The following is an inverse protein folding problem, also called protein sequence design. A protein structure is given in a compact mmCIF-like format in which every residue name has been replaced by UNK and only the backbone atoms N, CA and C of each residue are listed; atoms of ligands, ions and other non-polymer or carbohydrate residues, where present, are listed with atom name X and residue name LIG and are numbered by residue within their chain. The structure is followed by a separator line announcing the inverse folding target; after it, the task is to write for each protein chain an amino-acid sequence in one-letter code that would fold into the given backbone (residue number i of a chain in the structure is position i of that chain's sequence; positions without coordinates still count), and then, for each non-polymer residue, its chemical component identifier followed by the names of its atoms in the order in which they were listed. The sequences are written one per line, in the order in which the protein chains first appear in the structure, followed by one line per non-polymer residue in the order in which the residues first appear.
data_IF_344609334507
#
_entry.id   IF_344609334507
#
_cell.length_a   1.000
_cell.length_b   1.000
_cell.length_c   1.000
_cell.angle_alpha   90.00
_cell.angle_beta   90.00
_cell.angle_gamma   90.00
#
_symmetry.space_group_name_H-M   'P 1'
#
loop_
_entity.id
_entity.type
_entity.pdbx_description
1 polymer ?
#
# COMPACT_ATOMS: atom_id res chain seq x y z
N UNK A 1 20.51 -15.52 78.48
CA UNK A 1 20.30 -14.36 78.49
C UNK A 1 20.36 -14.31 76.83
N UNK A 2 19.86 -14.71 75.76
CA UNK A 2 20.51 -15.20 74.34
C UNK A 2 19.65 -13.88 73.50
N UNK A 3 20.32 -12.93 73.39
CA UNK A 3 19.48 -11.43 72.17
C UNK A 3 19.78 -12.07 71.15
N UNK A 4 18.06 -12.58 70.44
CA UNK A 4 18.36 -12.93 68.97
C UNK A 4 17.65 -11.44 68.31
N UNK A 5 18.88 -11.22 67.61
CA UNK A 5 18.33 -9.97 66.37
C UNK A 5 17.54 -10.48 65.27
N UNK A 6 16.46 -9.59 65.27
CA UNK A 6 15.67 -9.90 64.33
C UNK A 6 16.12 -8.68 63.24
N UNK A 7 16.33 -9.48 61.75
CA UNK A 7 16.83 -8.83 60.76
C UNK A 7 15.57 -8.29 59.93
N UNK A 8 15.37 -7.33 59.70
CA UNK A 8 14.28 -6.67 59.00
C UNK A 8 14.80 -6.59 57.76
N UNK A 9 14.02 -7.44 56.65
CA UNK A 9 14.63 -6.97 55.54
C UNK A 9 13.81 -6.31 54.56
N UNK A 10 14.67 -5.30 54.43
CA UNK A 10 13.78 -4.51 53.76
C UNK A 10 13.41 -4.67 52.16
N UNK A 11 12.15 -4.69 52.09
CA UNK A 11 11.27 -5.35 50.81
C UNK A 11 11.15 -3.84 49.99
N UNK A 12 12.43 -3.89 48.95
CA UNK A 12 12.48 -3.08 48.08
C UNK A 12 11.18 -2.89 46.82
N UNK A 13 10.23 -2.21 47.65
CA UNK A 13 9.02 -2.16 46.54
C UNK A 13 9.42 -1.39 45.20
N UNK A 14 9.45 -2.01 44.05
CA UNK A 14 10.29 -1.44 42.72
C UNK A 14 8.72 -1.08 42.30
N UNK A 15 8.68 0.37 41.91
CA UNK A 15 8.12 1.43 41.46
C UNK A 15 7.51 0.42 40.04
N UNK A 16 6.50 0.32 39.36
CA UNK A 16 6.37 0.06 38.25
C UNK A 16 6.58 0.88 36.67
N UNK A 17 7.81 0.69 36.78
CA UNK A 17 8.42 1.47 35.25
C UNK A 17 7.56 1.14 34.16
N UNK A 18 6.53 -0.17 33.72
CA UNK A 18 5.70 -0.28 32.68
C UNK A 18 4.54 0.21 32.43
N UNK A 19 4.01 1.29 33.36
CA UNK A 19 2.65 1.90 32.71
C UNK A 19 2.94 2.92 31.70
N UNK A 20 4.13 3.53 31.69
CA UNK A 20 4.22 4.64 30.74
C UNK A 20 5.03 4.45 29.58
N UNK A 21 5.40 3.59 29.53
CA UNK A 21 5.99 2.69 28.62
C UNK A 21 4.84 2.63 27.31
N UNK A 22 3.95 1.89 28.23
CA UNK A 22 2.86 1.05 27.22
C UNK A 22 2.07 2.22 26.90
N UNK A 23 1.54 3.44 27.56
CA UNK A 23 0.94 4.21 26.93
C UNK A 23 1.26 5.44 25.90
N UNK A 24 2.45 5.33 25.82
CA UNK A 24 3.30 5.76 24.61
C UNK A 24 3.19 5.18 23.81
N UNK A 25 3.42 3.89 23.22
CA UNK A 25 3.35 2.99 22.54
C UNK A 25 2.07 2.90 21.92
N UNK A 26 0.69 3.00 22.57
CA UNK A 26 -0.33 2.99 22.88
C UNK A 26 -1.01 4.72 21.74
N UNK A 27 -0.12 5.69 22.05
CA UNK A 27 -0.39 6.77 21.68
C UNK A 27 0.01 6.68 20.05
N UNK A 28 1.41 6.58 20.40
CA UNK A 28 2.32 6.22 18.74
C UNK A 28 1.46 5.30 17.78
N UNK A 29 1.04 4.19 18.80
CA UNK A 29 -0.03 3.39 17.08
C UNK A 29 -0.88 4.08 17.01
N UNK A 30 -2.08 4.82 18.09
CA UNK A 30 -3.29 5.59 17.31
C UNK A 30 -2.48 6.77 16.47
N UNK A 31 -1.87 7.49 17.09
CA UNK A 31 -1.30 8.66 16.13
C UNK A 31 -1.03 8.26 14.67
N UNK A 32 -0.16 6.93 14.88
CA UNK A 32 -0.08 6.30 13.35
C UNK A 32 -1.46 5.81 11.92
N UNK A 33 -1.82 4.87 13.18
CA UNK A 33 -3.34 4.32 12.56
C UNK A 33 -3.89 5.70 11.84
N UNK A 34 -4.60 7.01 12.68
CA UNK A 34 -5.04 8.02 12.37
C UNK A 34 -4.01 8.98 11.41
N UNK A 35 -2.90 8.38 10.97
CA UNK A 35 -2.61 9.26 9.94
C UNK A 35 -2.43 7.93 8.60
N UNK A 36 -2.30 7.38 8.56
CA UNK A 36 -2.78 6.47 7.30
C UNK A 36 -4.25 6.17 6.65
N UNK A 37 -5.17 6.68 7.94
CA UNK A 37 -6.37 6.84 7.38
C UNK A 37 -6.62 8.41 6.58
N UNK A 38 -6.17 9.32 7.11
CA UNK A 38 -6.25 10.49 6.96
C UNK A 38 -5.67 10.73 5.40
N UNK A 39 -4.31 9.99 5.09
CA UNK A 39 -3.73 9.51 3.78
C UNK A 39 -4.32 9.04 2.81
N UNK A 40 -4.83 7.98 3.34
CA UNK A 40 -6.04 7.28 2.78
C UNK A 40 -7.22 8.47 2.76
N UNK A 41 -7.99 9.02 3.16
CA UNK A 41 -9.11 9.58 2.89
C UNK A 41 -9.07 10.41 2.18
N UNK A 42 -7.59 11.37 2.35
CA UNK A 42 -7.13 12.27 1.84
C UNK A 42 -6.61 12.45 0.09
N UNK A 43 -6.25 10.97 -0.37
CA UNK A 43 -5.95 10.71 -1.79
C UNK A 43 -7.26 10.39 -2.25
N UNK A 44 -8.25 9.47 -1.78
CA UNK A 44 -9.56 9.55 -2.29
C UNK A 44 -10.19 10.82 -2.59
N UNK A 45 -10.28 11.83 -1.45
CA UNK A 45 -10.85 13.06 -2.22
C UNK A 45 -10.66 14.06 -2.69
N UNK A 46 -9.06 14.13 -3.11
CA UNK A 46 -8.36 14.51 -4.15
C UNK A 46 -8.17 13.28 -5.36
N UNK A 47 -8.91 12.31 -5.86
CA UNK A 47 -8.90 11.51 -7.24
C UNK A 47 -8.33 12.18 -7.93
N UNK A 48 -8.87 13.65 -8.41
CA UNK A 48 -8.67 14.06 -9.42
C UNK A 48 -6.83 14.71 -9.58
N UNK A 49 -6.22 14.99 -8.83
CA UNK A 49 -5.12 15.16 -8.72
C UNK A 49 -4.11 14.08 -9.04
N UNK A 50 -4.98 12.61 -8.25
CA UNK A 50 -3.71 11.28 -8.19
C UNK A 50 -3.95 11.29 -9.91
N UNK A 51 -5.14 11.20 -10.79
CA UNK A 51 -5.50 10.99 -12.21
C UNK A 51 -4.90 12.19 -12.93
N UNK A 52 -4.32 13.50 -12.58
CA UNK A 52 -3.61 14.03 -13.32
C UNK A 52 -1.82 13.28 -13.23
N UNK A 53 -1.53 12.50 -11.91
CA UNK A 53 0.02 12.25 -12.15
C UNK A 53 -0.11 11.13 -12.36
N UNK A 54 -1.17 10.18 -12.51
CA UNK A 54 -1.33 9.38 -13.78
C UNK A 54 -1.06 9.10 -15.29
N UNK A 55 -1.88 10.61 -15.51
CA UNK A 55 -1.50 11.03 -16.82
C UNK A 55 -0.42 11.32 -16.88
N UNK A 56 0.62 12.13 -16.35
CA UNK A 56 1.75 12.66 -16.61
C UNK A 56 2.53 10.76 -16.75
N UNK A 57 2.75 10.01 -15.59
CA UNK A 57 3.47 9.01 -15.67
C UNK A 57 3.12 8.36 -17.26
N UNK A 58 1.66 8.32 -17.29
CA UNK A 58 1.30 7.52 -18.66
C UNK A 58 1.80 8.12 -19.70
N UNK A 59 1.94 9.13 -20.26
CA UNK A 59 2.68 9.77 -21.18
C UNK A 59 4.13 9.55 -21.13
N UNK A 60 4.66 9.87 -20.17
CA UNK A 60 6.32 8.85 -19.75
C UNK A 60 6.30 7.68 -20.11
N UNK A 61 5.43 6.99 -19.74
CA UNK A 61 5.87 5.74 -20.18
C UNK A 61 5.59 5.41 -21.61
N UNK A 62 4.46 5.67 -22.38
CA UNK A 62 4.06 5.74 -23.55
C UNK A 62 5.21 6.29 -24.58
N UNK A 63 5.90 7.21 -24.31
CA UNK A 63 7.02 8.26 -24.74
C UNK A 63 8.48 7.02 -24.93
N UNK A 64 8.16 6.06 -24.11
CA UNK A 64 9.54 5.15 -23.99
C UNK A 64 9.59 4.41 -24.66
N UNK A 65 8.46 3.85 -25.50
CA UNK A 65 8.30 2.48 -26.55
C UNK A 65 7.21 2.15 -26.69
N UNK A 66 6.02 2.56 -26.87
CA UNK A 66 4.92 2.39 -27.07
C UNK A 66 4.38 2.93 -28.32
N UNK A 67 4.05 4.29 -28.13
CA UNK A 67 3.52 4.89 -28.63
C UNK A 67 4.86 6.11 -29.58
N UNK A 68 4.19 6.49 -30.73
CA UNK A 68 5.33 7.74 -31.57
C UNK A 68 5.70 8.55 -30.98
N UNK A 69 4.66 9.25 -30.36
CA UNK A 69 4.33 10.73 -29.51
C UNK A 69 3.41 10.54 -28.73
N UNK A 70 3.21 11.19 -27.49
CA UNK A 70 2.60 10.88 -26.18
C UNK A 70 2.06 12.50 -25.53
N UNK A 71 1.21 12.98 -25.04
CA UNK A 71 1.28 14.63 -24.57
C UNK A 71 0.29 14.35 -23.69
N UNK A 72 0.19 15.13 -22.94
CA UNK A 72 -0.89 15.12 -21.66
C UNK A 72 -1.82 15.86 -22.06
N UNK A 73 -3.12 15.62 -22.16
CA UNK A 73 -4.57 16.11 -22.57
C UNK A 73 -5.27 16.38 -21.34
N UNK A 74 -6.44 17.07 -21.92
CA UNK A 74 -7.68 17.60 -21.03
C UNK A 74 -8.74 17.18 -21.93
N UNK A 75 -9.61 15.82 -20.84
CA UNK A 75 -11.39 16.05 -22.43
C UNK A 75 -11.87 16.10 -21.92
N UNK A 76 -12.62 17.45 -21.66
CA UNK A 76 -14.43 17.43 -20.73
C UNK A 76 -13.81 17.40 -19.16
N UNK A 77 -13.54 18.56 -18.71
CA UNK A 77 -12.51 18.80 -17.15
C UNK A 77 -12.29 17.56 -16.40
N UNK A 78 -11.76 16.46 -17.17
CA UNK A 78 -11.01 15.02 -16.84
C UNK A 78 -9.41 14.68 -17.75
N UNK A 79 -8.12 14.76 -16.65
CA UNK A 79 -6.78 14.18 -17.33
C UNK A 79 -6.93 13.29 -18.63
N UNK A 80 -6.19 13.19 -19.30
CA UNK A 80 -6.09 12.15 -20.56
C UNK A 80 -4.84 12.77 -21.20
N UNK A 81 -4.42 11.05 -22.29
CA UNK A 81 -3.13 11.04 -22.80
C UNK A 81 -3.38 11.22 -23.80
N UNK A 82 -3.23 12.18 -25.34
CA UNK A 82 -3.35 12.33 -26.43
C UNK A 82 -1.74 11.42 -26.62
N UNK A 83 -2.26 10.78 -27.79
CA UNK A 83 -1.28 10.01 -28.29
C UNK A 83 -1.25 9.36 -29.72
N UNK A 84 0.05 9.43 -30.58
CA UNK A 84 -0.12 8.80 -31.71
C UNK A 84 0.67 7.35 -32.13
N UNK A 85 -0.24 6.58 -32.72
CA UNK A 85 0.49 5.31 -32.70
C UNK A 85 -0.42 4.99 -34.06
N UNK A 86 0.61 4.28 -35.09
CA UNK A 86 0.24 4.24 -36.68
C UNK A 86 0.25 5.41 -37.31
N UNK A 87 0.20 6.38 -37.15
CA UNK A 87 -0.02 7.43 -38.12
C UNK A 87 -1.67 8.24 -37.83
N UNK A 88 -2.01 7.67 -36.67
CA UNK A 88 -3.63 8.08 -35.80
C UNK A 88 -3.43 8.84 -34.97
N UNK A 89 -3.69 10.22 -34.26
CA UNK A 89 -3.63 10.79 -32.75
C UNK A 89 -5.37 10.55 -32.11
N UNK A 90 -4.87 9.57 -31.30
CA UNK A 90 -6.06 9.03 -30.12
C UNK A 90 -6.27 9.92 -28.61
N UNK A 91 -6.88 10.05 -27.98
CA UNK A 91 -7.12 10.15 -26.97
C UNK A 91 -7.62 9.30 -25.89
N UNK A 92 -6.88 9.04 -24.82
CA UNK A 92 -7.34 8.13 -23.90
C UNK A 92 -7.88 9.22 -22.92
N UNK A 93 -9.12 9.01 -22.61
CA UNK A 93 -9.50 9.93 -21.24
C UNK A 93 -9.05 9.45 -19.98
N UNK A 94 -8.39 9.38 -19.10
CA UNK A 94 -8.49 8.80 -17.65
C UNK A 94 -9.91 9.21 -16.99
N UNK A 95 -10.85 8.17 -16.35
CA UNK A 95 -11.95 8.06 -15.49
C UNK A 95 -11.73 7.71 -14.16
N UNK A 96 -12.44 8.38 -13.36
CA UNK A 96 -12.37 7.85 -11.72
C UNK A 96 -12.63 6.26 -11.87
N UNK A 97 -12.87 5.36 -12.50
CA UNK A 97 -13.02 4.21 -12.64
C UNK A 97 -11.42 3.27 -12.76
N UNK A 98 -10.39 3.93 -13.50
CA UNK A 98 -9.62 4.42 -13.36
C UNK A 98 -8.31 4.36 -12.47
N UNK A 99 -8.70 5.34 -11.60
CA UNK A 99 -8.23 6.16 -10.52
C UNK A 99 -7.48 5.06 -9.56
N UNK A 100 -6.07 5.08 -9.37
CA UNK A 100 -5.61 4.05 -8.25
C UNK A 100 -6.06 4.66 -6.98
N UNK A 101 -6.60 5.58 -7.04
CA UNK A 101 -7.03 6.22 -5.41
C UNK A 101 -8.09 5.38 -4.84
N UNK A 102 -9.03 5.27 -5.77
CA UNK A 102 -9.72 3.83 -5.03
C UNK A 102 -8.98 3.06 -4.41
N UNK A 103 -8.20 2.66 -4.71
CA UNK A 103 -7.56 1.07 -4.67
C UNK A 103 -6.36 1.47 -2.91
N UNK A 104 -5.78 2.52 -3.33
CA UNK A 104 -4.57 3.04 -2.46
C UNK A 104 -5.77 3.26 -1.24
N UNK A 105 -7.08 3.55 -0.88
CA UNK A 105 -7.63 4.48 0.22
C UNK A 105 -7.78 2.99 0.89
N UNK A 106 -8.49 1.81 0.48
CA UNK A 106 -8.94 0.97 1.26
C UNK A 106 -7.76 -0.04 1.68
N UNK A 107 -6.61 -0.01 1.08
CA UNK A 107 -5.42 -0.45 1.17
C UNK A 107 -4.66 0.59 2.75
N UNK A 108 -4.52 1.41 2.37
CA UNK A 108 -4.79 2.56 3.96
C UNK A 108 -5.03 2.24 5.36
N UNK A 109 -7.05 1.54 4.48
CA UNK A 109 -7.49 1.64 5.64
C UNK A 109 -7.51 0.22 6.03
N UNK A 110 -6.96 -0.55 5.40
CA UNK A 110 -6.54 -2.05 6.20
C UNK A 110 -5.33 -2.22 7.05
N UNK A 111 -4.25 -1.01 6.28
CA UNK A 111 -2.95 -0.62 7.41
C UNK A 111 -3.17 0.12 8.65
N UNK A 112 -4.03 0.75 8.35
CA UNK A 112 -4.37 1.76 9.55
C UNK A 112 -4.98 0.79 10.94
N UNK A 113 -5.90 -0.23 10.30
CA UNK A 113 -6.80 -1.45 11.15
C UNK A 113 -5.90 -2.47 11.77
N UNK A 114 -4.94 -2.94 11.25
CA UNK A 114 -3.94 -3.76 11.55
C UNK A 114 -2.47 -3.10 12.29
N UNK A 115 -2.09 -1.49 12.13
CA UNK A 115 -1.31 -0.77 13.20
C UNK A 115 -2.03 -0.93 14.55
N UNK A 116 -3.75 -1.01 14.87
CA UNK A 116 -3.99 -0.67 15.68
C UNK A 116 -4.21 -2.44 16.62
N UNK A 117 -4.12 -3.38 15.58
CA UNK A 117 -3.61 -4.99 16.60
C UNK A 117 -2.35 -5.09 17.21
N UNK A 118 -2.39 -5.20 18.26
CA UNK A 118 -1.43 -5.34 19.34
C UNK A 118 -0.70 -6.81 18.87
N UNK A 119 -0.96 -7.49 18.19
CA UNK A 119 -0.33 -9.34 17.92
C UNK A 119 0.50 -8.26 16.45
N UNK A 120 0.40 -7.21 15.84
CA UNK A 120 1.22 -7.14 14.23
C UNK A 120 2.19 -6.65 14.61
N UNK A 121 3.35 -6.05 14.05
CA UNK A 121 4.52 -4.95 14.43
C UNK A 121 3.83 -4.13 13.13
N UNK A 122 4.33 -2.88 14.02
CA UNK A 122 3.85 -1.87 12.99
C UNK A 122 5.04 -1.66 11.82
N UNK A 123 5.88 -1.91 12.15
CA UNK A 123 7.17 -1.91 10.84
C UNK A 123 6.58 -2.62 9.56
N UNK A 124 6.20 -3.76 10.05
CA UNK A 124 5.72 -4.99 9.04
C UNK A 124 4.70 -4.35 8.13
N UNK A 125 3.38 -3.71 8.72
CA UNK A 125 2.90 -3.24 8.33
C UNK A 125 2.72 -1.88 7.17
N UNK A 126 3.81 -0.83 7.94
CA UNK A 126 4.29 -0.48 6.99
C UNK A 126 5.06 -0.47 5.93
N UNK A 127 6.18 -1.65 5.93
CA UNK A 127 6.48 -2.21 5.08
C UNK A 127 5.48 -3.22 4.06
N UNK A 128 4.83 -3.81 4.11
CA UNK A 128 3.78 -4.33 3.23
C UNK A 128 2.80 -3.47 2.52
N UNK A 129 2.47 -2.32 3.31
CA UNK A 129 1.65 -0.77 3.11
C UNK A 129 2.52 -0.46 1.72
N UNK A 130 3.82 -0.25 1.94
CA UNK A 130 4.97 0.71 0.62
C UNK A 130 5.11 0.04 -0.31
N UNK A 131 5.09 -1.54 0.09
CA UNK A 131 5.39 -2.80 -1.66
C UNK A 131 3.48 -2.60 -1.62
N UNK A 132 2.66 -2.37 -1.09
CA UNK A 132 0.94 -2.97 -1.83
C UNK A 132 0.67 -1.97 -2.24
N UNK A 133 0.90 -0.65 -2.41
CA UNK A 133 0.97 0.68 -2.94
C UNK A 133 1.51 0.86 -4.25
N UNK A 134 2.68 0.27 -4.01
CA UNK A 134 4.13 0.31 -5.02
C UNK A 134 3.54 -0.70 -6.16
N UNK A 135 3.35 -1.90 -5.77
CA UNK A 135 2.94 -3.09 -6.81
C UNK A 135 1.36 -2.07 -7.23
N UNK A 136 0.39 -2.03 -6.45
CA UNK A 136 -0.74 -1.74 -7.41
C UNK A 136 -0.27 -0.10 -8.08
N UNK A 137 -0.22 0.73 -7.70
CA UNK A 137 0.38 1.96 -8.74
C UNK A 137 0.82 1.33 -9.62
N UNK A 138 2.11 0.76 -9.91
CA UNK A 138 2.13 -0.25 -11.30
C UNK A 138 1.72 -0.99 -11.98
N UNK A 139 0.75 -1.44 -11.59
CA UNK A 139 -0.69 -2.32 -11.94
C UNK A 139 -1.32 -1.57 -12.62
N UNK A 140 -1.58 -0.64 -12.28
CA UNK A 140 -2.23 0.77 -12.67
C UNK A 140 -2.04 1.34 -13.88
N UNK A 141 -0.74 1.93 -14.01
CA UNK A 141 0.46 2.03 -15.47
C UNK A 141 0.31 0.79 -15.98
N UNK A 142 -0.04 -0.45 -15.71
CA UNK A 142 0.08 -0.90 -17.04
C UNK A 142 -1.16 -1.52 -17.22
N UNK A 143 -2.21 -1.59 -16.39
CA UNK A 143 -3.79 -1.34 -16.88
C UNK A 143 -3.68 -0.14 -17.83
N UNK A 144 -3.86 1.21 -17.61
CA UNK A 144 -3.83 1.93 -18.50
C UNK A 144 -2.87 2.13 -19.76
N UNK A 145 -1.66 1.35 -19.83
CA UNK A 145 -0.76 0.90 -20.90
C UNK A 145 -1.69 0.06 -21.66
N UNK A 146 -2.24 -0.84 -21.41
CA UNK A 146 -2.80 -2.01 -22.35
C UNK A 146 -3.83 -1.44 -22.83
N UNK A 147 -5.05 -0.23 -21.67
CA UNK A 147 -5.78 0.26 -22.81
C UNK A 147 -5.69 1.22 -23.81
N UNK A 148 -4.67 1.86 -23.37
CA UNK A 148 -4.13 2.80 -24.62
C UNK A 148 -3.69 1.98 -25.72
N UNK A 149 -2.78 0.94 -25.24
CA UNK A 149 -1.96 0.05 -26.49
C UNK A 149 -3.54 -0.97 -27.30
N UNK A 150 -4.17 -1.53 -26.65
CA UNK A 150 -5.38 -1.43 -27.27
C UNK A 150 -5.92 -1.05 -28.16
N UNK A 151 -6.04 0.26 -27.39
CA UNK A 151 -7.38 1.15 -28.32
C UNK A 151 -6.15 1.16 -29.91
N UNK A 152 -5.50 1.60 -29.60
CA UNK A 152 -4.40 2.13 -30.76
C UNK A 152 -4.24 1.16 -31.63
N UNK A 153 -3.96 -0.35 -31.30
CA UNK A 153 -4.00 -1.51 -32.58
C UNK A 153 -5.08 -1.55 -33.04
N UNK A 154 -6.12 -2.27 -31.86
CA UNK A 154 -7.24 -2.51 -32.24
C UNK A 154 -8.54 -2.56 -32.19
N UNK A 155 -8.29 -1.02 -31.95
CA UNK A 155 -9.76 -0.02 -32.24
C UNK A 155 -10.62 -0.03 -30.63
N UNK A 156 -12.00 0.57 -30.99
CA UNK A 156 -12.77 0.74 -29.78
C UNK A 156 -13.21 -0.79 -29.33
N UNK A 157 -12.91 -1.76 -30.10
CA UNK A 157 -14.02 -3.27 -29.19
C UNK A 157 -12.88 -3.85 -28.34
N UNK A 158 -11.23 -3.49 -28.94
CA UNK A 158 -10.22 -3.50 -27.90
C UNK A 158 -10.41 -2.84 -26.72
N UNK A 159 -10.47 -1.68 -26.73
CA UNK A 159 -10.90 -0.80 -25.84
C UNK A 159 -12.15 -1.21 -24.63
N UNK A 160 -13.17 -1.68 -24.82
CA UNK A 160 -14.13 -2.00 -24.37
C UNK A 160 -13.69 -3.37 -23.42
N UNK A 161 -12.93 -4.02 -24.27
CA UNK A 161 -12.19 -4.95 -23.33
C UNK A 161 -11.34 -5.23 -22.20
N UNK A 162 -10.48 -4.52 -22.81
CA UNK A 162 -9.19 -4.58 -22.29
C UNK A 162 -9.85 -2.95 -20.88
N UNK A 163 -10.57 -2.48 -20.87
CA UNK A 163 -11.02 -1.02 -19.61
C UNK A 163 -12.57 -2.03 -18.80
N UNK A 164 -12.87 -3.09 -19.22
CA UNK A 164 -13.44 -3.68 -18.93
C UNK A 164 -13.10 -5.15 -17.65
N UNK A 165 -13.65 -5.90 -18.48
CA UNK A 165 -12.97 -7.47 -18.19
C UNK A 165 -11.59 -7.73 -17.72
N UNK A 166 -11.00 -7.45 -18.62
CA UNK A 166 -9.21 -7.46 -18.42
C UNK A 166 -8.68 -6.42 -17.37
N UNK A 167 -8.90 -5.12 -17.50
CA UNK A 167 -8.46 -4.62 -16.67
C UNK A 167 -9.07 -4.39 -15.33
N UNK A 168 -10.34 -5.02 -14.91
CA UNK A 168 -10.73 -5.21 -13.86
C UNK A 168 -10.25 -6.48 -13.51
N UNK A 169 -9.94 -7.75 -14.06
CA UNK A 169 -9.58 -9.00 -13.65
C UNK A 169 -7.75 -8.39 -13.28
N UNK A 170 -7.26 -7.76 -13.64
CA UNK A 170 -6.14 -7.46 -13.58
C UNK A 170 -5.70 -6.75 -11.89
N UNK A 171 -6.62 -5.72 -12.08
CA UNK A 171 -6.53 -5.30 -10.55
C UNK A 171 -7.34 -6.22 -9.47
N UNK A 172 -7.90 -6.97 -9.48
CA UNK A 172 -8.96 -7.77 -8.72
C UNK A 172 -7.42 -8.71 -8.24
N UNK A 173 -6.98 -9.48 -8.68
CA UNK A 173 -5.19 -10.15 -8.82
C UNK A 173 -4.28 -9.41 -7.86
N UNK A 174 -4.26 -7.88 -8.74
CA UNK A 174 -3.51 -7.55 -7.60
C UNK A 174 -3.84 -7.12 -6.50
N UNK A 175 -5.48 -6.72 -5.89
CA UNK A 175 -5.73 -6.38 -4.89
C UNK A 175 -5.67 -7.72 -4.01
N UNK A 176 -6.09 -8.90 -4.51
CA UNK A 176 -6.00 -10.07 -3.69
C UNK A 176 -4.25 -10.77 -3.42
N UNK A 177 -3.02 -10.29 -4.39
CA UNK A 177 -1.84 -10.36 -4.01
C UNK A 177 -1.32 -9.35 -3.02
N UNK A 178 -1.89 -7.90 -3.24
CA UNK A 178 -1.48 -7.31 -1.81
C UNK A 178 -2.31 -8.01 -0.52
N UNK A 179 -3.21 -8.00 -0.34
CA UNK A 179 -3.82 -8.82 0.72
C UNK A 179 -3.45 -9.86 1.58
N UNK A 180 -2.78 -11.24 0.34
CA UNK A 180 -2.42 -12.11 0.79
C UNK A 180 -0.79 -11.58 1.16
N UNK A 181 0.00 -10.27 0.72
CA UNK A 181 1.07 -10.06 1.28
C UNK A 181 1.18 -9.50 2.23
N UNK A 182 -0.32 -8.83 3.20
CA UNK A 182 -0.45 -8.90 3.94
C UNK A 182 -0.43 -9.76 5.14
N UNK A 183 -1.00 -10.41 4.82
CA UNK A 183 -1.15 -11.73 5.37
C UNK A 183 -0.06 -12.53 6.34
N UNK A 184 1.19 -12.74 4.47
CA UNK A 184 2.07 -13.53 5.18
C UNK A 184 3.48 -12.72 5.90
N UNK A 185 3.65 -11.26 5.36
CA UNK A 185 4.51 -10.54 6.44
C UNK A 185 3.91 -10.17 7.66
N UNK A 186 2.63 -9.53 7.74
CA UNK A 186 1.66 -9.26 9.17
C UNK A 186 1.60 -10.53 10.16
N UNK A 187 0.90 -11.43 9.55
CA UNK A 187 0.38 -12.46 10.11
C UNK A 187 0.92 -13.37 10.48
N UNK A 188 1.61 -14.04 9.38
CA UNK A 188 2.13 -15.67 9.55
C UNK A 188 3.59 -15.10 10.57
N UNK A 189 3.75 -16.25 11.86
CA UNK A 189 4.55 -15.98 12.89
C UNK A 189 6.06 -16.52 11.77
N UNK A 190 7.24 -15.89 12.15
CA UNK A 190 8.55 -15.99 11.39
C UNK A 190 8.76 -17.33 12.36
N UNK A 191 9.20 -18.39 12.25
CA UNK A 191 9.52 -19.72 12.54
C UNK A 191 10.63 -18.87 13.78
N UNK A 192 10.64 -19.24 15.19
CA UNK A 192 11.12 -18.50 16.15
C UNK A 192 12.53 -19.69 16.05
N UNK A 193 13.52 -19.30 14.90
CA UNK A 193 14.96 -19.76 14.91
C UNK A 193 15.11 -20.26 16.25
N UNK A 194 15.01 -21.68 16.15
CA UNK A 194 15.94 -22.17 17.96
C UNK A 194 17.35 -21.80 17.36
N UNK A 195 17.78 -21.17 18.05
CA UNK A 195 19.13 -20.51 18.23
C UNK A 195 20.14 -20.56 19.70
N UNK A 196 19.48 -21.11 20.95
CA UNK A 196 19.34 -20.92 22.12
C UNK A 196 19.33 -22.26 22.78
N UNK A 197 19.48 -23.56 22.61
CA UNK A 197 19.48 -24.54 22.69
C UNK A 197 21.02 -25.48 22.49
N UNK A 198 22.11 -24.93 21.88
CA UNK A 198 23.20 -25.83 21.57
C UNK A 198 24.22 -25.39 22.64
N UNK A 199 24.03 -24.00 23.39
CA UNK A 199 24.98 -23.59 24.81
C UNK A 199 25.19 -24.36 26.26
N UNK A 200 23.66 -24.94 26.21
CA UNK A 200 23.68 -25.90 27.48
C UNK A 200 24.17 -27.33 27.35
N UNK A 201 24.50 -27.65 26.50
CA UNK A 201 25.37 -28.99 26.21
C UNK A 201 26.67 -29.16 26.07
N UNK A 202 27.44 -28.29 26.97
CA UNK A 202 28.94 -27.89 27.35
C UNK A 202 28.88 -27.06 28.80
N UNK A 203 27.81 -27.57 29.63
CA UNK A 203 28.48 -27.37 30.83
C UNK A 203 27.64 -28.60 31.69
#
# INVERSE_FOLDING_TARGET
MSTSAVTIDSVSAAVPRRSAGQLAARVARGALSLSLLAIGVFIVVNEGQVRVAESHLLAFLMNRGIADSAVEASSAGNPAVAFELGGQWLALRITIQCAIALYLGPVLLVAALLVLSPRVSSARVLLSTGIGLAALTLLNQLRLLLIAFGYGTWGTEAFHWMHGPVGTGLMLVGIAAVLFLFVILCIRRAPRSKGRRAQESQR
#
